data_IF_655601796779
#
_entry.id   IF_655601796779
#
_cell.length_a   1.000
_cell.length_b   1.000
_cell.length_c   1.000
_cell.angle_alpha   90.00
_cell.angle_beta   90.00
_cell.angle_gamma   90.00
#
_symmetry.space_group_name_H-M   'P 1'
#
loop_
_entity.id
_entity.type
_entity.pdbx_description
1 polymer ?
#
# COMPACT_ATOMS: atom_id res chain seq x y z
N UNK A 1 7.61 -14.61 -19.47
CA UNK A 1 6.49 -15.51 -20.21
C UNK A 1 6.16 -16.63 -19.53
N UNK A 2 4.94 -17.07 -19.16
CA UNK A 2 5.38 -18.56 -18.97
C UNK A 2 5.06 -19.18 -20.15
N UNK A 3 5.23 -20.44 -19.90
CA UNK A 3 6.31 -21.23 -21.28
C UNK A 3 4.77 -22.03 -21.97
N UNK A 4 4.58 -21.95 -23.06
CA UNK A 4 3.43 -22.24 -23.47
C UNK A 4 2.75 -24.10 -23.42
N UNK A 5 3.68 -24.56 -22.94
CA UNK A 5 3.93 -26.19 -23.04
C UNK A 5 3.66 -26.32 -21.52
N UNK A 6 2.39 -25.73 -20.53
CA UNK A 6 2.49 -25.98 -19.53
C UNK A 6 3.70 -26.14 -18.18
N UNK A 7 4.64 -26.44 -18.64
CA UNK A 7 6.12 -26.38 -17.57
C UNK A 7 5.97 -24.94 -16.59
N UNK A 8 6.13 -25.68 -15.25
CA UNK A 8 6.11 -24.12 -13.82
C UNK A 8 7.58 -23.57 -14.27
N UNK A 9 8.02 -23.65 -15.80
CA UNK A 9 9.61 -22.83 -15.99
C UNK A 9 9.06 -22.11 -16.59
N UNK A 10 9.92 -20.64 -16.45
CA UNK A 10 9.76 -19.42 -17.56
C UNK A 10 10.64 -19.66 -18.79
N UNK A 11 9.86 -19.43 -19.99
CA UNK A 11 10.77 -19.66 -20.85
C UNK A 11 11.72 -18.80 -21.46
N UNK A 12 11.45 -17.37 -21.03
CA UNK A 12 12.80 -16.48 -20.75
C UNK A 12 12.43 -16.33 -19.62
N UNK A 13 13.66 -14.90 -19.28
CA UNK A 13 13.85 -14.00 -18.00
C UNK A 13 14.31 -12.61 -19.37
N UNK A 14 13.41 -11.56 -18.88
CA UNK A 14 14.23 -10.08 -19.42
C UNK A 14 14.23 -9.44 -18.43
N UNK A 15 15.47 -8.53 -17.88
CA UNK A 15 15.82 -8.11 -16.99
C UNK A 15 15.63 -6.48 -17.50
N UNK A 16 14.46 -6.02 -17.17
CA UNK A 16 14.07 -4.56 -17.39
C UNK A 16 14.88 -3.25 -17.13
N UNK A 17 14.89 -3.60 -15.45
CA UNK A 17 16.15 -3.02 -14.94
C UNK A 17 16.38 -3.24 -13.78
N UNK A 18 17.66 -2.48 -12.96
CA UNK A 18 18.46 -2.74 -12.67
C UNK A 18 19.04 -2.07 -11.56
N UNK A 19 19.19 -1.95 -10.47
CA UNK A 19 20.01 -1.34 -8.83
C UNK A 19 18.83 -0.35 -8.17
N UNK A 20 17.66 -1.14 -8.65
CA UNK A 20 15.92 -0.30 -7.61
C UNK A 20 16.20 -0.79 -6.42
N UNK A 21 15.87 -0.17 -5.43
CA UNK A 21 16.35 -0.27 -3.79
C UNK A 21 14.73 -0.90 -3.61
N UNK A 22 14.48 -1.88 -3.61
CA UNK A 22 13.26 -2.66 -3.15
C UNK A 22 12.05 -2.65 -3.74
N UNK A 23 12.18 -2.69 -5.22
CA UNK A 23 11.26 -2.48 -6.24
C UNK A 23 10.10 -3.46 -5.52
N UNK A 24 8.77 -3.22 -4.95
CA UNK A 24 7.72 -3.96 -4.67
C UNK A 24 6.71 -3.91 -4.63
N UNK A 25 6.21 -3.16 -5.70
CA UNK A 25 5.04 -2.39 -5.97
C UNK A 25 5.40 -2.77 -7.96
N UNK A 26 4.06 -3.53 -7.99
CA UNK A 26 3.69 -3.41 -9.54
C UNK A 26 2.19 -3.11 -10.17
N UNK A 27 2.03 -2.20 -11.02
CA UNK A 27 0.63 -2.60 -12.18
C UNK A 27 1.15 -1.82 -13.09
N UNK A 28 -0.02 -2.46 -14.06
CA UNK A 28 0.01 -2.12 -15.57
C UNK A 28 -1.21 -1.43 -15.98
N UNK A 29 -1.20 0.00 -16.56
CA UNK A 29 -2.60 0.44 -16.91
C UNK A 29 -2.05 0.83 -18.81
N UNK A 30 -3.09 1.03 -19.73
CA UNK A 30 -2.77 1.07 -20.82
C UNK A 30 -1.91 1.15 -21.48
N UNK A 31 -1.01 -0.64 -21.50
CA UNK A 31 0.52 -0.52 -21.79
C UNK A 31 1.66 0.10 -21.20
N UNK A 32 1.54 0.62 -20.01
CA UNK A 32 2.34 1.11 -19.22
C UNK A 32 2.37 0.27 -18.18
N UNK A 33 3.77 -0.26 -17.95
CA UNK A 33 4.56 -0.52 -16.31
C UNK A 33 4.84 0.19 -15.75
N UNK A 34 4.09 0.02 -14.40
CA UNK A 34 4.81 1.30 -13.28
C UNK A 34 5.04 0.14 -12.05
N UNK A 35 6.36 0.98 -11.53
CA UNK A 35 6.85 -0.20 -10.61
C UNK A 35 7.66 0.88 -9.10
N UNK A 36 7.27 0.56 -8.21
CA UNK A 36 6.85 0.89 -7.18
C UNK A 36 8.38 0.91 -6.12
N UNK A 37 9.38 1.62 -6.24
CA UNK A 37 10.99 1.31 -5.24
C UNK A 37 10.00 2.47 -3.70
N UNK A 38 11.33 2.04 -2.89
CA UNK A 38 11.07 2.62 -1.80
C UNK A 38 10.85 3.90 -1.61
N UNK A 39 11.36 5.10 -2.40
CA UNK A 39 10.98 6.47 -2.40
C UNK A 39 10.80 6.71 -3.70
N UNK A 40 10.84 5.89 -4.90
CA UNK A 40 10.62 6.78 -6.15
C UNK A 40 8.85 5.52 -7.05
N UNK A 41 8.56 5.96 -7.72
CA UNK A 41 7.23 5.61 -8.86
C UNK A 41 8.13 5.68 -10.19
N UNK A 42 8.35 4.54 -10.93
CA UNK A 42 8.70 4.73 -12.68
C UNK A 42 7.74 4.18 -12.99
N UNK A 43 7.72 4.85 -14.46
CA UNK A 43 6.55 4.73 -15.53
C UNK A 43 7.81 3.85 -16.63
N UNK A 44 7.36 2.59 -17.17
CA UNK A 44 8.08 1.67 -18.19
C UNK A 44 7.10 1.80 -19.37
N UNK A 45 6.96 2.79 -20.32
CA UNK A 45 6.16 3.07 -21.12
C UNK A 45 6.16 1.96 -22.63
N UNK A 46 4.76 1.26 -23.06
CA UNK A 46 4.42 0.59 -23.68
C UNK A 46 5.77 -0.88 -23.88
N UNK A 47 5.19 -1.50 -22.44
CA UNK A 47 5.93 -2.49 -21.89
C UNK A 47 5.84 -3.16 -23.01
N UNK A 48 5.40 -3.93 -23.52
CA UNK A 48 4.85 -4.94 -23.94
C UNK A 48 6.08 -4.95 -25.42
N UNK A 49 6.23 -3.72 -26.04
CA UNK A 49 6.56 -3.58 -27.52
C UNK A 49 8.54 -3.28 -26.66
N UNK A 50 8.26 -2.61 -26.01
CA UNK A 50 9.87 -2.35 -25.14
C UNK A 50 10.68 -3.36 -24.69
N UNK A 51 9.93 -4.54 -24.20
CA UNK A 51 10.45 -5.71 -23.34
C UNK A 51 11.91 -6.13 -23.59
N UNK A 52 12.06 -5.44 -24.90
CA UNK A 52 13.74 -6.49 -25.16
C UNK A 52 14.10 -5.53 -26.09
N UNK A 53 14.50 -4.40 -25.56
CA UNK A 53 15.27 -2.94 -26.06
C UNK A 53 15.79 -2.20 -25.07
N UNK A 54 15.56 -2.99 -23.63
CA UNK A 54 16.09 -2.27 -22.36
C UNK A 54 15.30 -0.67 -22.12
N UNK A 55 13.91 -0.62 -21.95
CA UNK A 55 13.50 0.46 -22.01
C UNK A 55 13.78 1.19 -20.94
N UNK A 56 13.78 2.87 -21.13
CA UNK A 56 14.36 3.57 -20.18
C UNK A 56 13.26 3.98 -19.14
N UNK A 57 12.90 4.12 -17.99
CA UNK A 57 12.12 4.51 -17.30
C UNK A 57 11.85 5.86 -17.29
N UNK A 58 10.66 6.36 -16.82
CA UNK A 58 10.14 8.13 -16.83
C UNK A 58 10.08 7.92 -14.92
N UNK A 59 10.38 8.95 -14.44
CA UNK A 59 10.03 8.85 -12.97
C UNK A 59 8.83 9.99 -12.91
N UNK A 60 8.02 9.05 -12.26
CA UNK A 60 7.06 9.55 -12.01
C UNK A 60 6.90 10.77 -10.29
N UNK A 61 7.60 9.81 -9.51
CA UNK A 61 7.98 10.78 -8.64
C UNK A 61 9.01 9.81 -7.85
N UNK A 62 10.03 11.21 -7.40
CA UNK A 62 10.92 10.94 -6.48
C UNK A 62 11.18 11.15 -4.83
N UNK A 63 9.56 11.60 -4.81
CA UNK A 63 9.77 12.30 -3.16
C UNK A 63 8.81 11.85 -2.03
N UNK A 64 8.70 10.31 -2.63
CA UNK A 64 8.21 9.39 -1.10
C UNK A 64 9.62 9.31 -0.31
N UNK A 65 9.23 9.30 0.86
CA UNK A 65 10.27 8.67 2.13
C UNK A 65 11.25 7.94 1.52
N UNK A 66 12.31 7.85 1.98
CA UNK A 66 13.58 7.04 1.77
C UNK A 66 13.73 6.16 3.23
N UNK A 67 13.01 5.90 3.78
CA UNK A 67 12.67 5.02 5.13
C UNK A 67 12.91 3.47 4.75
N UNK A 68 13.35 2.64 5.29
CA UNK A 68 12.70 1.14 4.70
C UNK A 68 12.78 0.37 5.64
N UNK A 69 11.93 1.10 7.39
CA UNK A 69 11.11 0.37 7.79
C UNK A 69 9.53 0.29 7.06
N UNK A 70 8.85 -0.74 6.97
CA UNK A 70 7.65 -0.80 6.47
C UNK A 70 7.59 0.52 5.14
N UNK A 71 9.29 0.45 4.60
CA UNK A 71 8.86 1.07 2.53
C UNK A 71 8.49 0.32 1.85
N UNK A 72 8.38 -0.96 1.72
CA UNK A 72 7.46 -1.59 0.83
C UNK A 72 6.51 -0.96 0.55
N UNK A 73 5.99 -1.25 -0.89
CA UNK A 73 4.96 -0.81 -1.70
C UNK A 73 4.02 -1.20 -2.61
N UNK A 74 2.93 -1.29 -2.23
CA UNK A 74 2.03 -1.90 -3.31
C UNK A 74 1.25 -0.59 -3.98
N UNK A 75 0.93 -1.04 -4.96
CA UNK A 75 0.50 0.23 -6.06
C UNK A 75 -0.75 -0.30 -6.88
N UNK A 76 -1.70 0.11 -6.98
CA UNK A 76 -2.66 0.07 -7.61
C UNK A 76 -3.15 0.88 -8.00
N UNK A 77 -4.02 1.23 -9.74
CA UNK A 77 -4.84 2.04 -9.86
C UNK A 77 -6.36 1.87 -9.43
N UNK A 78 -7.11 2.99 -8.60
CA UNK A 78 -8.13 2.94 -8.32
C UNK A 78 -9.38 3.12 -9.06
N UNK A 79 -10.59 3.16 -9.58
CA UNK A 79 -11.60 3.30 -9.85
C UNK A 79 -11.56 4.94 -10.50
N UNK A 80 -11.10 5.64 -9.69
CA UNK A 80 -11.44 7.00 -10.23
C UNK A 80 -9.89 7.38 -11.23
N UNK A 81 -9.06 6.30 -11.38
CA UNK A 81 -7.75 6.43 -12.21
C UNK A 81 -6.27 7.27 -11.81
N UNK A 82 -6.58 7.12 -10.37
CA UNK A 82 -5.68 7.38 -9.78
C UNK A 82 -4.92 6.32 -9.25
N UNK A 83 -3.21 7.02 -9.29
CA UNK A 83 -2.49 5.96 -8.55
C UNK A 83 -2.59 5.92 -7.16
N UNK A 84 -2.57 4.67 -6.08
CA UNK A 84 -2.67 4.79 -4.47
C UNK A 84 -1.30 3.90 -4.24
N UNK A 85 -0.81 4.69 -3.49
CA UNK A 85 0.60 4.11 -2.45
C UNK A 85 0.31 4.04 -1.27
N UNK A 86 0.43 3.18 -0.53
CA UNK A 86 1.18 3.42 0.92
C UNK A 86 2.17 3.83 1.50
N UNK A 87 2.30 3.87 2.77
CA UNK A 87 3.84 5.11 3.07
C UNK A 87 3.41 4.38 4.29
N UNK A 88 3.99 3.34 5.00
CA UNK A 88 4.02 3.04 6.38
C UNK A 88 4.91 3.47 7.00
N UNK A 89 4.70 3.37 8.46
CA UNK A 89 5.51 4.24 9.71
C UNK A 89 7.01 3.85 9.56
N UNK A 90 7.81 4.64 9.65
CA UNK A 90 9.02 4.63 9.95
C UNK A 90 9.80 3.95 10.80
N UNK A 91 8.87 2.92 11.93
CA UNK A 91 9.16 2.61 13.10
C UNK A 91 7.91 1.84 13.43
N UNK A 92 8.23 1.34 14.84
CA UNK A 92 7.11 -0.02 15.44
C UNK A 92 6.14 0.73 16.02
N UNK A 93 6.32 1.91 16.51
CA UNK A 93 5.50 3.35 17.44
C UNK A 93 6.25 4.09 17.26
N UNK A 94 5.47 5.27 16.74
CA UNK A 94 5.80 6.83 16.88
C UNK A 94 4.95 7.92 16.36
N UNK A 95 4.91 8.81 16.64
CA UNK A 95 4.24 9.58 15.86
C UNK A 95 4.96 10.08 14.53
N UNK A 96 5.02 10.07 13.58
CA UNK A 96 5.68 9.89 12.23
C UNK A 96 4.83 11.18 12.22
N UNK A 97 5.77 11.66 10.77
CA UNK A 97 5.73 12.94 9.88
C UNK A 97 4.43 12.93 9.07
N UNK A 98 3.72 13.46 8.36
CA UNK A 98 2.80 13.57 7.74
C UNK A 98 2.36 12.90 6.96
N UNK A 99 3.52 12.65 5.91
CA UNK A 99 3.54 11.66 4.47
C UNK A 99 3.45 10.12 5.58
N UNK A 100 4.25 9.73 6.30
CA UNK A 100 4.10 8.30 6.81
C UNK A 100 2.65 7.84 7.43
N UNK A 101 2.63 6.60 7.84
CA UNK A 101 1.52 5.58 8.20
C UNK A 101 0.39 6.19 7.78
N UNK A 102 0.26 6.13 6.51
CA UNK A 102 -0.67 6.49 5.47
C UNK A 102 -0.94 5.57 3.93
N UNK A 103 -1.82 6.01 3.43
CA UNK A 103 -2.51 5.68 1.86
C UNK A 103 -2.35 6.46 1.78
N UNK A 104 -1.83 7.30 0.26
CA UNK A 104 -2.39 8.57 -0.59
C UNK A 104 -2.53 7.93 -2.10
N UNK A 105 -3.29 8.91 -2.74
CA UNK A 105 -3.64 8.88 -4.05
C UNK A 105 -2.47 9.58 -4.98
N UNK A 106 -2.53 9.44 -6.31
CA UNK A 106 -1.97 10.64 -7.20
C UNK A 106 -2.72 10.70 -8.65
N UNK A 107 -2.17 11.47 -9.28
CA UNK A 107 -2.27 11.62 -10.92
C UNK A 107 -0.86 11.39 -11.37
N UNK A 108 -0.67 10.74 -11.84
CA UNK A 108 1.04 9.91 -12.58
C UNK A 108 1.12 11.16 -13.64
N UNK A 109 0.20 12.01 -14.02
CA UNK A 109 0.71 12.99 -15.01
C UNK A 109 1.11 14.47 -14.25
N UNK A 110 0.45 14.39 -12.98
CA UNK A 110 0.73 15.67 -12.05
C UNK A 110 0.57 15.26 -10.74
N UNK A 111 1.83 14.35 -10.36
CA UNK A 111 1.85 13.52 -9.02
C UNK A 111 2.14 15.07 -8.17
N UNK A 112 3.21 15.91 -8.27
CA UNK A 112 3.60 16.64 -7.29
C UNK A 112 2.20 17.92 -6.72
N UNK A 113 1.12 17.84 -7.44
CA UNK A 113 0.12 18.72 -7.42
C UNK A 113 -1.36 17.72 -6.80
N UNK A 114 -0.60 16.68 -6.87
CA UNK A 114 -2.36 15.58 -6.60
C UNK A 114 -2.06 14.63 -5.96
N UNK A 115 -1.11 14.65 -5.28
CA UNK A 115 -0.69 13.83 -3.92
C UNK A 115 -2.15 14.33 -2.47
N UNK A 116 -2.58 13.20 -2.64
CA UNK A 116 -3.63 13.30 -1.41
C UNK A 116 -3.78 12.26 -0.49
N UNK A 117 -4.14 12.50 0.66
CA UNK A 117 -4.00 11.38 1.61
C UNK A 117 -5.93 10.38 1.64
N UNK A 118 -5.27 9.48 1.25
CA UNK A 118 -6.89 8.39 1.17
C UNK A 118 -7.24 8.09 2.32
N UNK A 119 -6.39 7.49 3.59
CA UNK A 119 -6.35 6.54 4.54
C UNK A 119 -5.31 8.05 5.62
N UNK A 120 -5.51 8.04 6.98
CA UNK A 120 -4.35 8.23 7.51
C UNK A 120 -4.25 7.32 9.16
N UNK A 121 -3.14 7.37 9.49
CA UNK A 121 -3.07 6.80 10.56
C UNK A 121 -2.87 4.90 10.56
N UNK A 122 -2.53 4.98 9.35
CA UNK A 122 -2.45 3.12 9.09
C UNK A 122 -1.10 2.85 8.76
N UNK A 123 -0.71 2.00 10.36
CA UNK A 123 0.75 1.64 10.56
C UNK A 123 1.75 0.80 9.33
N UNK A 124 0.94 -0.08 8.57
CA UNK A 124 1.68 -0.74 7.61
C UNK A 124 0.86 -1.91 6.72
N UNK A 125 0.26 -0.98 5.71
CA UNK A 125 -0.39 -1.67 4.63
C UNK A 125 0.24 -2.08 3.70
N UNK A 126 0.23 -3.42 3.34
CA UNK A 126 1.41 -3.91 1.77
C UNK A 126 0.60 -4.54 1.13
N UNK A 127 -1.23 -4.75 1.41
CA UNK A 127 -1.93 -4.49 -0.24
C UNK A 127 -3.44 -4.30 0.00
N UNK A 128 -4.07 -3.98 -0.64
CA UNK A 128 -5.73 -3.52 -0.52
C UNK A 128 -6.04 -4.03 -1.93
N UNK A 129 -7.33 -3.79 -2.85
CA UNK A 129 -8.40 -4.21 -3.37
C UNK A 129 -9.22 -2.94 -3.22
N UNK A 130 -9.89 -2.44 -4.55
CA UNK A 130 -11.30 -1.78 -4.58
C UNK A 130 -12.50 -2.91 -4.59
N UNK A 131 -13.52 -2.72 -3.70
CA UNK A 131 -14.58 -3.34 -3.76
C UNK A 131 -15.40 -2.99 -5.40
N UNK A 132 -15.70 -3.83 -6.11
CA UNK A 132 -15.90 -3.74 -7.41
C UNK A 132 -17.57 -2.95 -7.85
N UNK A 133 -18.11 -3.32 -6.80
CA UNK A 133 -19.57 -2.61 -6.94
C UNK A 133 -19.35 -1.04 -6.38
N UNK A 134 -18.73 -0.74 -5.07
CA UNK A 134 -18.85 0.68 -5.01
C UNK A 134 -17.51 1.34 -4.79
N UNK A 135 -16.74 0.70 -5.52
CA UNK A 135 -14.86 0.89 -5.72
C UNK A 135 -14.33 2.14 -4.50
N UNK A 136 -15.12 1.53 -3.62
CA UNK A 136 -14.65 2.00 -1.75
C UNK A 136 -13.17 1.13 -1.88
N UNK A 137 -12.12 1.62 -0.97
CA UNK A 137 -11.08 1.10 -1.01
C UNK A 137 -10.25 0.50 0.33
N UNK A 138 -10.48 -0.97 0.20
CA UNK A 138 -10.08 -2.01 1.51
C UNK A 138 -8.66 -2.33 1.54
N UNK A 139 -8.27 -2.57 2.73
CA UNK A 139 -7.21 -2.75 2.87
C UNK A 139 -6.81 -3.72 4.32
N UNK A 140 -5.58 -3.99 3.93
CA UNK A 140 -5.42 -4.65 5.75
C UNK A 140 -4.03 -3.84 6.06
N UNK A 141 -4.01 -4.00 7.73
CA UNK A 141 -2.81 -3.24 8.27
C UNK A 141 -2.52 -4.07 9.48
N UNK A 142 -0.84 -3.94 9.83
CA UNK A 142 -0.33 -4.76 10.58
C UNK A 142 -0.24 -3.68 11.82
N UNK A 143 -0.71 -4.47 13.09
CA UNK A 143 -0.77 -3.91 14.40
C UNK A 143 0.53 -3.72 14.79
N UNK A 144 1.32 -2.92 15.90
CA UNK A 144 2.14 -2.74 16.67
C UNK A 144 2.35 -4.38 17.01
N UNK A 145 4.37 -4.14 17.16
CA UNK A 145 4.48 -5.13 18.19
C UNK A 145 4.76 -5.04 19.77
N UNK A 146 5.11 -5.78 20.66
CA UNK A 146 5.43 -5.36 21.94
C UNK A 146 4.39 -4.71 23.18
N UNK A 147 3.05 -5.05 22.75
CA UNK A 147 1.84 -5.10 23.33
C UNK A 147 1.18 -6.47 24.44
N UNK A 148 2.15 -7.59 23.89
CA UNK A 148 1.69 -9.01 24.20
C UNK A 148 1.57 -9.88 23.35
N UNK A 149 1.43 -11.10 23.35
CA UNK A 149 0.73 -12.41 22.12
C UNK A 149 0.02 -11.95 22.02
N UNK A 150 -1.37 -11.86 22.32
CA UNK A 150 -3.15 -11.32 22.37
C UNK A 150 -3.48 -10.01 21.64
N UNK A 151 -2.38 -8.84 21.37
CA UNK A 151 -2.87 -7.80 20.96
C UNK A 151 -1.96 -6.70 20.40
N UNK A 152 -2.07 -5.91 19.58
CA UNK A 152 -3.25 -5.73 18.88
C UNK A 152 -3.52 -6.56 18.06
N UNK A 153 -4.64 -6.64 17.45
CA UNK A 153 -4.92 -7.44 16.21
C UNK A 153 -4.31 -6.96 14.81
N UNK A 154 -4.26 -7.61 13.85
CA UNK A 154 -4.51 -7.15 12.35
C UNK A 154 -5.16 -6.49 12.00
N UNK A 155 -5.18 -5.88 11.47
CA UNK A 155 -6.93 -5.21 11.27
C UNK A 155 -7.32 -5.13 9.29
N UNK A 156 -8.74 -5.58 8.76
CA UNK A 156 -9.28 -5.39 7.39
C UNK A 156 -10.38 -3.88 7.68
N UNK A 157 -9.78 -2.88 7.25
CA UNK A 157 -10.07 -1.72 7.18
C UNK A 157 -11.07 -1.43 5.86
N UNK A 158 -11.74 -0.37 5.72
CA UNK A 158 -12.73 -0.17 4.57
C UNK A 158 -12.73 1.24 4.62
N UNK A 159 -12.12 2.04 3.52
CA UNK A 159 -12.52 3.34 3.53
C UNK A 159 -13.73 4.25 2.87
N UNK A 160 -14.57 4.24 4.08
CA UNK A 160 -15.94 5.19 3.41
C UNK A 160 -15.93 7.23 2.87
N UNK A 161 -14.73 7.38 3.26
CA UNK A 161 -14.78 9.07 3.21
C UNK A 161 -13.22 9.34 3.17
N UNK A 162 -12.55 9.95 2.11
CA UNK A 162 -11.23 10.06 1.77
C UNK A 162 -10.48 11.12 2.80
N UNK A 163 -9.31 10.98 3.43
CA UNK A 163 -8.93 11.71 4.98
C UNK A 163 -9.06 11.16 6.36
N UNK A 164 -10.14 9.59 6.39
CA UNK A 164 -10.29 9.15 7.73
C UNK A 164 -8.93 8.70 8.21
N UNK A 165 -9.23 8.87 9.38
CA UNK A 165 -8.13 8.29 10.18
C UNK A 165 -8.06 6.99 10.78
N UNK A 166 -7.54 5.84 11.24
CA UNK A 166 -7.55 4.59 11.33
C UNK A 166 -6.68 4.21 12.78
N UNK A 167 -6.10 5.38 13.72
CA UNK A 167 -6.32 5.12 14.79
C UNK A 167 -4.45 4.89 15.38
N UNK A 168 -3.49 4.56 14.19
CA UNK A 168 -2.47 4.42 14.64
C UNK A 168 -1.59 5.92 14.80
N UNK A 169 -0.71 6.36 16.08
CA UNK A 169 -0.37 5.71 16.78
C UNK A 169 -0.98 5.15 18.22
N UNK A 170 -2.36 5.74 17.82
CA UNK A 170 -2.89 6.01 19.48
C UNK A 170 -3.88 5.47 19.92
N UNK A 171 -4.79 4.61 19.25
CA UNK A 171 -5.63 3.46 19.08
C UNK A 171 -5.69 2.68 18.17
N UNK A 172 -5.59 1.24 18.63
CA UNK A 172 -4.81 -0.05 17.76
C UNK A 172 -6.65 -0.77 18.04
N UNK A 173 -6.89 -1.64 16.92
CA UNK A 173 -7.91 -2.57 16.74
C UNK A 173 -9.22 -2.36 17.09
N UNK A 174 -9.17 -0.33 17.11
CA UNK A 174 -10.13 0.62 17.02
C UNK A 174 -10.97 0.59 18.50
N UNK A 175 -10.40 -0.27 19.51
CA UNK A 175 -11.05 0.52 20.64
C UNK A 175 -9.61 0.36 21.98
N UNK A 176 -8.63 -0.31 21.63
CA UNK A 176 -7.17 0.11 22.70
C UNK A 176 -6.44 0.75 22.44
N UNK A 177 -6.65 2.41 23.57
CA UNK A 177 -5.33 3.11 23.62
C UNK A 177 -3.61 2.51 23.76
N UNK A 178 -3.08 2.99 23.00
CA UNK A 178 -1.82 2.54 23.05
C UNK A 178 -1.07 2.80 24.40
N UNK A 179 -0.14 2.34 24.66
CA UNK A 179 0.08 2.71 26.47
C UNK A 179 1.34 3.59 26.17
N UNK A 180 1.96 4.51 25.07
CA UNK A 180 2.39 5.37 25.35
C UNK A 180 2.39 6.54 24.79
N UNK A 181 1.16 6.46 23.81
CA UNK A 181 0.55 7.34 22.77
C UNK A 181 -0.96 7.70 22.98
N UNK A 182 -1.44 6.84 23.43
CA UNK A 182 -3.17 6.89 23.58
C UNK A 182 -3.52 8.12 25.05
N UNK A 183 -2.47 8.28 25.79
CA UNK A 183 -3.17 8.98 27.06
C UNK A 183 -4.31 10.41 25.84
N UNK A 184 -5.03 10.32 26.88
CA UNK A 184 -6.08 11.45 26.15
C UNK A 184 -6.88 11.14 24.81
N UNK A 185 -6.38 10.18 24.08
CA UNK A 185 -7.13 10.10 22.96
C UNK A 185 -8.41 9.13 23.35
N UNK A 186 -9.64 9.45 22.30
CA UNK A 186 -10.47 8.57 22.40
C UNK A 186 -10.99 7.77 21.20
N UNK A 187 -11.33 6.92 21.66
CA UNK A 187 -11.51 5.80 20.30
C UNK A 187 -13.06 6.58 19.44
N UNK A 188 -13.76 7.14 19.65
CA UNK A 188 -14.71 7.78 18.96
C UNK A 188 -14.25 8.50 17.87
N UNK A 189 -13.13 9.00 18.03
CA UNK A 189 -12.42 10.19 17.27
C UNK A 189 -11.58 9.44 15.91
N UNK A 190 -11.29 8.17 15.79
CA UNK A 190 -10.49 7.58 14.91
C UNK A 190 -12.03 6.33 14.36
N UNK A 191 -11.73 5.92 12.83
CA UNK A 191 -12.93 5.01 12.37
C UNK A 191 -12.01 3.72 12.67
N UNK A 192 -12.75 2.66 13.46
CA UNK A 192 -12.48 1.59 13.51
C UNK A 192 -12.46 0.63 11.91
N UNK A 193 -11.73 -0.62 12.67
CA UNK A 193 -11.27 -1.36 11.46
C UNK A 193 -12.60 -2.16 11.38
N UNK A 194 -13.38 -2.41 10.11
CA UNK A 194 -14.32 -3.15 9.39
C UNK A 194 -14.09 -5.01 10.46
N UNK A 195 -13.41 -5.36 10.60
CA UNK A 195 -12.62 -6.67 10.94
C UNK A 195 -11.50 -7.01 12.00
N UNK A 196 -11.79 -6.90 12.93
CA UNK A 196 -10.31 -7.45 13.62
C UNK A 196 -9.79 -8.74 13.19
N UNK A 197 -8.47 -8.87 12.64
CA UNK A 197 -8.20 -10.34 12.17
C UNK A 197 -7.62 -11.03 13.86
N UNK A 198 -6.78 -12.21 13.42
CA UNK A 198 -6.20 -12.06 14.45
C UNK A 198 -4.52 -11.43 14.75
N UNK A 199 -4.02 -11.28 16.24
CA UNK A 199 -2.61 -10.87 16.23
C UNK A 199 -1.76 -11.33 15.81
N UNK A 200 -0.96 -10.52 15.56
CA UNK A 200 0.70 -10.91 14.72
C UNK A 200 0.59 -11.98 13.46
N UNK A 201 -0.83 -11.71 12.84
CA UNK A 201 -1.22 -12.72 11.65
C UNK A 201 -0.15 -12.55 10.47
N UNK A 202 0.29 -11.09 10.03
CA UNK A 202 0.84 -10.58 9.49
C UNK A 202 0.03 -10.24 7.85
N UNK A 203 -1.28 -10.05 8.32
CA UNK A 203 -2.28 -9.70 6.93
C UNK A 203 -1.62 -8.54 5.80
N UNK A 204 -0.85 -9.18 4.48
CA UNK A 204 -0.04 -8.69 4.10
C UNK A 204 -1.25 -8.42 2.99
N UNK A 205 -1.94 -8.33 2.72
CA UNK A 205 -3.19 -8.13 1.58
C UNK A 205 -4.57 -8.46 1.64
N UNK A 206 -5.00 -8.44 0.62
CA UNK A 206 -6.63 -8.97 0.39
C UNK A 206 -7.12 -8.72 -1.06
N UNK A 207 -8.52 -9.21 -1.52
CA UNK A 207 -8.62 -9.27 -2.77
C UNK A 207 -9.88 -9.59 -2.99
N UNK A 208 -10.94 -8.64 -3.21
CA UNK A 208 -12.32 -8.99 -3.86
C UNK A 208 -12.48 -10.17 -4.98
N UNK A 209 -13.24 -11.00 -4.31
CA UNK A 209 -13.20 -12.36 -5.62
C UNK A 209 -13.87 -11.37 -7.08
N UNK A 210 -13.68 -11.45 -8.07
CA UNK A 210 -14.26 -11.13 -9.26
C UNK A 210 -14.97 -12.00 -10.07
N UNK A 211 -14.50 -13.46 -9.85
CA UNK A 211 -14.84 -14.59 -10.87
C UNK A 211 -16.72 -14.77 -10.28
N UNK A 212 -17.11 -15.70 -11.13
CA UNK A 212 -18.36 -16.48 -11.31
C UNK A 212 -18.40 -17.34 -10.20
N UNK A 213 -19.40 -17.60 -9.50
CA UNK A 213 -19.03 -18.64 -8.32
C UNK A 213 -20.50 -19.12 -8.92
#
# INVERSE_FOLDING_TARGET
MLNPNNSATASEVVEIDKGLKSPSGLTYRNGDLYVAAISKILRYKDIAATLNSSPEPETITDKLPTKSHHGWKFIEFGPDGLLYVPVGAPCNICEPEEVFASIHRMDVNDPDNTLEHVARGVRNTVGFDFDPVTGDLWFTDNGRDAMGDNMPADELNHVTRIGEHFGYPYIHQGDTPDPEFGEGKNASDYTPPTQNLAPHAGAIGMAFYKGNM
#
